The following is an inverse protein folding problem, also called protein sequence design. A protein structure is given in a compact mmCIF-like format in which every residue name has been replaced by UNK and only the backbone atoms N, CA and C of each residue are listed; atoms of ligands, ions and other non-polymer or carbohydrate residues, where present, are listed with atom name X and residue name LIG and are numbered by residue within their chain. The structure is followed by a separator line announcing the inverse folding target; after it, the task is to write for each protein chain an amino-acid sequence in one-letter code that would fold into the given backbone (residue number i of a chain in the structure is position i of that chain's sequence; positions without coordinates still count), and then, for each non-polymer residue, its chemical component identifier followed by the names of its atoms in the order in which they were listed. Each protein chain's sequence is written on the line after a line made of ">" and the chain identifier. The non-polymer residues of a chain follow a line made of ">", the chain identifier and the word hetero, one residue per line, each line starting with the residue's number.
data_IF_147509845445
#
_entry.id   IF_147509845445
#
_cell.length_a   1.000
_cell.length_b   1.000
_cell.length_c   1.000
_cell.angle_alpha   90.00
_cell.angle_beta   90.00
_cell.angle_gamma   90.00
#
_symmetry.space_group_name_H-M   'P 1'
#
loop_
_entity.id
_entity.type
_entity.pdbx_description
1 polymer ?
#
# COMPACT_ATOMS: atom_id res chain seq x y z
N UNK A 1 14.96 28.38 -0.49
CA UNK A 1 14.67 27.27 -0.12
C UNK A 1 13.02 26.77 0.19
N UNK A 2 12.72 25.16 -0.66
CA UNK A 2 11.29 25.10 0.03
C UNK A 2 11.15 24.55 0.80
N UNK A 3 9.77 24.82 1.69
CA UNK A 3 9.58 24.05 2.67
C UNK A 3 8.02 22.77 2.14
N UNK A 4 7.78 21.87 2.96
CA UNK A 4 6.90 20.76 2.37
C UNK A 4 6.86 19.98 3.03
N UNK A 5 5.89 19.18 3.45
CA UNK A 5 5.31 17.82 3.94
C UNK A 5 4.90 16.80 2.94
N UNK A 6 5.87 15.61 2.97
CA UNK A 6 5.06 14.73 1.92
C UNK A 6 4.30 13.57 2.52
N UNK A 7 3.72 13.34 3.44
CA UNK A 7 3.53 11.90 3.92
C UNK A 7 2.09 11.05 3.79
N UNK A 8 2.10 9.74 3.84
CA UNK A 8 1.54 8.78 3.35
C UNK A 8 1.61 7.62 4.37
N UNK A 9 0.52 7.14 4.83
CA UNK A 9 0.17 6.55 5.89
C UNK A 9 -0.56 5.40 5.14
N UNK A 10 0.07 4.12 5.17
CA UNK A 10 -0.69 2.75 4.95
C UNK A 10 -1.15 2.04 5.98
N UNK A 11 -1.89 1.23 6.22
CA UNK A 11 -2.51 -0.13 7.27
C UNK A 11 -2.93 -1.37 5.68
N UNK A 12 -2.06 -2.39 5.61
CA UNK A 12 -3.05 -3.03 4.98
C UNK A 12 -1.59 -4.45 5.22
N UNK A 13 -2.68 -5.48 4.18
CA UNK A 13 -1.34 -6.66 4.55
C UNK A 13 -0.79 -6.94 3.25
N UNK A 14 0.43 -7.09 3.25
CA UNK A 14 1.65 -7.47 2.35
C UNK A 14 1.17 -8.84 0.88
N UNK A 15 0.78 -8.74 -0.59
CA UNK A 15 -0.07 -9.30 -1.32
C UNK A 15 1.55 -10.28 -1.67
N UNK A 16 2.54 -10.26 -1.43
CA UNK A 16 3.98 -11.23 -2.10
C UNK A 16 4.98 -10.41 -0.90
N UNK A 17 5.52 -11.91 -0.66
CA UNK A 17 6.91 -11.43 -0.32
C UNK A 17 8.08 -10.03 -0.57
N UNK A 18 8.38 -9.02 0.36
CA UNK A 18 8.99 -8.28 -0.07
C UNK A 18 10.24 -8.86 -1.19
N UNK A 19 10.59 -7.81 -2.01
CA UNK A 19 11.69 -8.74 -3.06
C UNK A 19 12.91 -7.18 -2.67
N UNK A 20 13.87 -7.39 -2.18
CA UNK A 20 15.15 -6.65 -2.31
C UNK A 20 16.09 -6.91 -3.31
N UNK A 21 16.62 -5.48 -4.13
CA UNK A 21 17.42 -5.61 -4.58
C UNK A 21 18.56 -4.38 -4.66
N UNK A 22 19.47 -4.46 -5.51
CA UNK A 22 20.28 -3.10 -5.17
C UNK A 22 20.40 -2.23 -7.00
N UNK A 23 20.61 -1.03 -6.77
CA UNK A 23 20.55 0.11 -7.92
C UNK A 23 21.97 -0.31 -8.80
N UNK A 24 22.44 -0.20 -9.78
CA UNK A 24 23.78 -0.45 -10.07
C UNK A 24 24.88 0.74 -9.46
N UNK A 25 24.15 1.53 -8.84
CA UNK A 25 25.05 2.30 -8.01
C UNK A 25 25.42 1.60 -6.74
N UNK A 26 24.83 0.76 -6.57
CA UNK A 26 24.83 -0.14 -5.30
C UNK A 26 23.85 0.29 -4.31
N UNK A 27 22.89 1.12 -4.14
CA UNK A 27 21.62 1.17 -3.17
C UNK A 27 20.78 -0.30 -3.37
N UNK A 28 20.10 -0.03 -1.99
CA UNK A 28 18.88 -1.02 -1.66
C UNK A 28 17.77 -0.39 -2.23
N UNK A 29 16.82 -1.60 -2.93
CA UNK A 29 15.73 -0.90 -3.13
C UNK A 29 14.74 -2.13 -2.62
N UNK A 30 13.66 -1.73 -1.71
CA UNK A 30 12.75 -2.80 -1.35
C UNK A 30 11.71 -2.45 -1.76
N UNK A 31 10.75 -3.48 -2.72
CA UNK A 31 9.72 -3.49 -3.23
C UNK A 31 8.33 -4.27 -2.65
N UNK A 32 7.22 -4.18 -2.50
CA UNK A 32 6.32 -4.77 -1.78
C UNK A 32 4.82 -4.28 -1.89
N UNK A 33 3.80 -4.99 -2.31
CA UNK A 33 2.62 -4.74 -2.27
C UNK A 33 1.82 -4.68 -0.91
N UNK A 34 1.21 -4.11 -0.80
CA UNK A 34 0.07 -3.75 0.00
C UNK A 34 -1.11 -3.66 -0.15
N UNK A 35 -2.25 -4.50 -0.05
CA UNK A 35 -3.56 -4.24 -0.25
C UNK A 35 -4.47 -3.79 1.08
N UNK A 36 -4.89 -3.16 0.70
CA UNK A 36 -5.98 -2.27 1.66
C UNK A 36 -7.36 -2.64 1.89
N UNK A 37 -7.98 -2.88 2.74
CA UNK A 37 -9.33 -3.61 2.53
C UNK A 37 -10.58 -2.42 3.07
N UNK A 38 -11.62 -2.37 2.63
CA UNK A 38 -12.30 -1.50 3.08
C UNK A 38 -13.86 -2.04 2.83
N UNK A 39 -14.48 -2.34 3.85
CA UNK A 39 -15.75 -3.07 3.77
C UNK A 39 -16.84 -1.95 4.33
N UNK A 40 -17.99 -2.24 3.97
CA UNK A 40 -19.09 -1.52 3.94
C UNK A 40 -20.77 -1.87 4.06
N UNK A 41 -21.55 -1.59 4.52
CA UNK A 41 -22.94 -2.15 4.62
C UNK A 41 -24.01 -1.24 3.43
N UNK A 42 -24.69 -1.47 2.89
CA UNK A 42 -25.42 -1.16 1.54
C UNK A 42 -26.85 -0.50 2.35
N UNK A 43 -27.63 -0.01 2.17
CA UNK A 43 -29.15 0.18 2.55
C UNK A 43 -30.17 -1.34 2.95
N UNK A 44 -29.33 -2.11 1.41
CA UNK A 44 -30.35 -3.16 1.65
C UNK A 44 -29.91 -4.23 2.79
N UNK A 45 -29.25 -3.97 3.33
CA UNK A 45 -28.35 -5.10 4.08
C UNK A 45 -27.10 -5.53 3.93
N UNK A 46 -26.56 -5.52 2.61
CA UNK A 46 -25.50 -6.31 1.39
C UNK A 46 -24.20 -6.06 2.41
N UNK A 47 -23.39 -6.58 2.76
CA UNK A 47 -21.66 -6.04 3.31
C UNK A 47 -20.90 -6.11 2.17
N UNK A 48 -20.69 -4.92 1.87
CA UNK A 48 -19.58 -5.00 0.26
C UNK A 48 -17.96 -4.90 0.54
N UNK A 49 -16.90 -5.33 0.18
CA UNK A 49 -15.72 -5.45 0.10
C UNK A 49 -14.89 -4.42 -1.13
N UNK A 50 -14.16 -3.79 -0.48
CA UNK A 50 -13.26 -2.86 -1.53
C UNK A 50 -11.98 -3.43 -1.45
N UNK A 51 -11.07 -4.10 -2.49
CA UNK A 51 -9.22 -3.26 -2.22
C UNK A 51 -8.77 -3.05 -3.06
N UNK A 52 -7.76 -2.04 -2.76
CA UNK A 52 -6.76 -1.05 -3.40
C UNK A 52 -5.61 -1.60 -2.98
N UNK A 53 -4.80 -1.85 -3.93
CA UNK A 53 -3.09 -2.14 -4.21
C UNK A 53 -2.34 -0.92 -4.50
N UNK A 54 -1.44 -1.06 -3.61
CA UNK A 54 -0.18 -0.03 -3.26
C UNK A 54 1.10 -0.32 -3.35
#
# INVERSE_FOLDING_TARGET
>A
MSRGLNKVMIIGHLGRDPEMRYTPSGRPVTTFSVATNRSWSTADGERRTDTEWF
#
